data_IF_017930491655
#
_entry.id   IF_017930491655
#
_cell.length_a   1.000
_cell.length_b   1.000
_cell.length_c   1.000
_cell.angle_alpha   90.00
_cell.angle_beta   90.00
_cell.angle_gamma   90.00
#
_symmetry.space_group_name_H-M   'P 1'
#
loop_
_entity.id
_entity.type
_entity.pdbx_description
1 polymer ?
#
# COMPACT_ATOMS: atom_id res chain seq x y z
N UNK A 1 5.88 30.22 20.02
CA UNK A 1 4.50 29.33 20.40
C UNK A 1 4.24 28.64 19.02
N UNK A 2 4.63 27.59 18.54
CA UNK A 2 3.71 27.72 16.96
C UNK A 2 2.30 27.14 18.06
N UNK A 3 0.92 27.16 16.55
CA UNK A 3 -0.09 26.90 16.74
C UNK A 3 -0.09 25.43 16.31
N UNK A 4 -1.00 24.62 17.18
CA UNK A 4 -1.82 23.38 16.21
C UNK A 4 -1.65 22.85 15.31
N UNK A 5 -2.36 24.15 14.19
CA UNK A 5 -2.23 24.19 13.13
C UNK A 5 -0.83 23.95 12.66
N UNK A 6 -0.10 24.87 12.43
CA UNK A 6 1.59 25.09 12.57
C UNK A 6 1.91 23.54 12.25
N UNK A 7 2.15 23.01 13.80
CA UNK A 7 2.71 21.95 13.89
C UNK A 7 2.17 20.34 13.07
N UNK A 8 0.89 20.47 12.85
CA UNK A 8 0.30 19.64 11.80
C UNK A 8 0.97 19.82 10.50
N UNK A 9 0.56 21.07 10.43
CA UNK A 9 1.25 21.15 8.23
C UNK A 9 2.45 20.63 8.62
N UNK A 10 3.43 20.91 9.53
CA UNK A 10 4.96 20.43 9.31
C UNK A 10 4.93 18.96 9.72
N UNK A 11 4.60 18.77 10.35
CA UNK A 11 4.68 16.86 10.82
C UNK A 11 3.87 16.43 9.36
N UNK A 12 2.72 16.99 8.43
CA UNK A 12 2.27 16.49 7.71
C UNK A 12 3.07 16.73 6.56
N UNK A 13 3.73 17.71 6.07
CA UNK A 13 5.07 17.92 4.55
C UNK A 13 6.22 16.78 5.06
N UNK A 14 6.79 16.68 6.07
CA UNK A 14 8.10 16.25 6.66
C UNK A 14 7.54 14.89 6.47
N UNK A 15 6.50 14.32 6.73
CA UNK A 15 6.08 12.80 6.63
C UNK A 15 6.19 12.51 4.88
N UNK A 16 5.07 12.72 4.58
CA UNK A 16 4.81 13.49 3.51
C UNK A 16 5.79 13.35 2.35
N UNK A 17 6.92 14.56 2.58
CA UNK A 17 8.18 14.13 1.76
C UNK A 17 8.88 12.83 1.94
N UNK A 18 9.55 12.57 2.66
CA UNK A 18 10.21 11.34 3.49
C UNK A 18 9.08 10.35 2.65
N UNK A 19 8.10 9.97 2.77
CA UNK A 19 7.61 8.85 2.04
C UNK A 19 7.43 9.31 0.57
N UNK A 20 7.32 10.04 0.12
CA UNK A 20 7.25 10.37 -1.57
C UNK A 20 9.11 9.56 -1.62
N UNK A 21 10.05 10.20 -0.96
CA UNK A 21 11.52 10.15 -1.31
C UNK A 21 12.44 8.80 -1.10
N UNK A 22 10.95 8.00 0.05
CA UNK A 22 10.83 6.52 0.28
C UNK A 22 10.56 5.46 -0.99
N UNK A 23 9.22 5.85 -1.38
CA UNK A 23 8.80 5.37 -2.28
C UNK A 23 9.19 5.30 -3.64
N UNK A 24 9.87 6.45 -4.11
CA UNK A 24 10.69 6.81 -4.93
C UNK A 24 11.73 6.03 -5.41
N UNK A 25 12.37 6.02 -4.29
CA UNK A 25 13.28 5.14 -3.81
C UNK A 25 13.60 3.65 -3.74
N UNK A 26 11.99 2.84 -3.46
CA UNK A 26 11.95 1.59 -3.68
C UNK A 26 11.42 1.16 -4.96
N UNK A 27 10.82 2.15 -5.84
CA UNK A 27 10.02 2.01 -6.71
C UNK A 27 10.14 1.32 -7.86
N UNK A 28 11.64 0.72 -8.04
CA UNK A 28 12.44 -0.66 -8.88
C UNK A 28 12.07 -1.76 -8.33
N UNK A 29 12.58 -1.57 -6.89
CA UNK A 29 12.48 -3.21 -7.11
C UNK A 29 10.46 -3.53 -6.56
N UNK A 30 9.67 -2.64 -6.93
CA UNK A 30 8.47 -2.60 -6.32
C UNK A 30 8.17 -2.70 -7.94
N UNK A 31 8.33 -2.63 -8.80
CA UNK A 31 7.93 -3.07 -9.77
C UNK A 31 8.37 -4.30 -10.64
N UNK A 32 9.63 -4.29 -10.16
CA UNK A 32 10.04 -5.82 -10.81
C UNK A 32 9.13 -6.76 -9.81
N UNK A 33 9.07 -6.73 -8.64
CA UNK A 33 8.51 -7.97 -7.47
C UNK A 33 6.84 -7.40 -8.15
N UNK A 34 6.28 -6.83 -8.37
CA UNK A 34 4.89 -6.98 -9.48
C UNK A 34 4.76 -7.70 -10.79
N UNK A 35 5.71 -7.21 -11.64
CA UNK A 35 6.10 -8.00 -13.01
C UNK A 35 6.15 -9.60 -12.78
N UNK A 36 7.22 -10.07 -11.55
CA UNK A 36 7.04 -11.42 -11.35
C UNK A 36 5.99 -11.95 -10.46
N UNK A 37 4.86 -11.17 -9.60
CA UNK A 37 4.09 -11.62 -8.96
C UNK A 37 3.18 -11.92 -10.35
N UNK A 38 2.47 -11.02 -11.51
CA UNK A 38 1.68 -11.10 -11.82
C UNK A 38 2.24 -11.90 -13.47
N UNK A 39 3.09 -11.96 -13.55
CA UNK A 39 3.51 -13.07 -14.68
C UNK A 39 3.22 -13.76 -15.60
N UNK A 40 2.18 -15.02 -14.53
CA UNK A 40 1.08 -15.63 -15.39
C UNK A 40 -0.05 -15.13 -15.94
N UNK A 41 -0.64 -13.41 -15.53
CA UNK A 41 -1.78 -13.00 -15.69
C UNK A 41 -0.93 -12.19 -17.14
N UNK A 42 0.49 -11.63 -17.16
CA UNK A 42 0.69 -11.49 -18.32
C UNK A 42 0.75 -12.31 -19.79
N UNK A 43 1.34 -13.24 -19.07
CA UNK A 43 1.02 -14.31 -20.47
C UNK A 43 -0.15 -14.20 -20.86
N UNK A 44 -1.00 -14.83 -19.99
CA UNK A 44 -2.46 -15.15 -20.52
C UNK A 44 -2.89 -14.07 -21.18
N UNK A 45 -2.81 -13.02 -21.19
CA UNK A 45 -2.61 -11.71 -21.83
C UNK A 45 -1.80 -11.09 -23.19
N UNK A 46 -0.99 -12.11 -23.74
CA UNK A 46 0.18 -11.87 -24.58
C UNK A 46 0.97 -10.77 -24.30
N UNK A 47 0.94 -10.36 -23.02
CA UNK A 47 1.85 -9.06 -22.69
C UNK A 47 3.29 -9.63 -22.20
N UNK A 48 3.57 -10.86 -22.14
CA UNK A 48 4.82 -11.65 -21.64
C UNK A 48 4.73 -12.68 -22.74
N UNK A 49 5.76 -12.98 -23.25
CA UNK A 49 5.85 -14.24 -24.77
C UNK A 49 6.32 -15.47 -23.49
N UNK A 50 7.52 -15.09 -22.84
CA UNK A 50 8.42 -15.72 -21.98
C UNK A 50 8.75 -15.39 -20.40
N UNK A 51 8.21 -16.49 -19.21
CA UNK A 51 7.88 -16.27 -18.16
C UNK A 51 9.57 -15.69 -17.56
N UNK A 52 9.76 -15.17 -16.75
CA UNK A 52 10.77 -14.49 -15.60
C UNK A 52 11.51 -15.56 -15.29
N UNK A 53 13.19 -15.77 -15.19
CA UNK A 53 13.43 -16.84 -14.61
C UNK A 53 13.77 -16.56 -13.15
N UNK A 54 14.07 -14.89 -12.97
CA UNK A 54 14.39 -14.70 -11.53
C UNK A 54 14.45 -13.37 -11.59
N UNK A 55 14.48 -12.60 -10.33
CA UNK A 55 15.06 -10.92 -10.03
C UNK A 55 15.90 -10.41 -10.91
N UNK A 56 16.81 -11.20 -11.14
CA UNK A 56 18.03 -10.73 -11.85
C UNK A 56 17.86 -10.36 -13.71
N UNK A 57 16.97 -11.29 -13.99
CA UNK A 57 16.90 -11.57 -15.47
C UNK A 57 15.58 -10.39 -15.62
N UNK A 58 15.13 -10.65 -14.87
CA UNK A 58 13.80 -9.50 -14.84
C UNK A 58 14.45 -8.16 -15.10
N UNK A 59 14.91 -7.91 -13.99
CA UNK A 59 15.87 -6.01 -14.01
C UNK A 59 16.63 -6.33 -15.51
N UNK A 60 17.22 -7.31 -15.64
CA UNK A 60 18.09 -6.91 -16.93
C UNK A 60 16.84 -7.00 -18.15
N UNK A 61 16.03 -7.44 -18.07
CA UNK A 61 14.78 -7.44 -19.54
C UNK A 61 14.18 -6.35 -19.64
N UNK A 62 13.82 -5.98 -18.48
CA UNK A 62 13.01 -4.53 -18.04
C UNK A 62 14.09 -3.49 -18.63
N UNK A 63 15.21 -3.30 -18.12
CA UNK A 63 16.49 -2.32 -18.10
C UNK A 63 16.93 -2.27 -19.66
N UNK A 64 16.94 -3.39 -20.76
CA UNK A 64 17.31 -3.31 -22.07
C UNK A 64 16.05 -3.17 -22.95
N UNK A 65 14.73 -3.67 -22.50
CA UNK A 65 13.62 -3.28 -23.32
C UNK A 65 12.75 -2.33 -23.08
N UNK A 66 12.65 -1.39 -22.05
CA UNK A 66 11.74 -0.95 -21.19
C UNK A 66 12.68 0.56 -21.48
N UNK A 67 14.22 0.65 -20.59
CA UNK A 67 14.93 1.32 -20.15
C UNK A 67 14.35 1.71 -18.97
N UNK A 68 15.94 2.95 -18.26
CA UNK A 68 16.16 2.67 -16.77
C UNK A 68 14.71 3.75 -16.35
N UNK A 69 14.22 4.69 -16.98
CA UNK A 69 13.10 5.60 -16.75
C UNK A 69 11.59 4.42 -16.22
N UNK A 70 11.77 3.56 -16.84
CA UNK A 70 10.28 2.67 -17.34
C UNK A 70 9.78 2.01 -15.58
N UNK A 71 10.86 1.55 -14.76
CA UNK A 71 11.27 1.58 -13.33
C UNK A 71 10.43 2.02 -12.30
N UNK A 72 9.80 3.22 -12.48
CA UNK A 72 9.03 4.51 -12.14
C UNK A 72 7.90 4.34 -12.71
N UNK A 73 7.23 3.86 -13.47
CA UNK A 73 5.83 3.52 -14.13
C UNK A 73 4.82 2.96 -13.48
N UNK A 74 4.02 4.01 -12.71
CA UNK A 74 2.61 3.40 -11.84
C UNK A 74 3.59 4.40 -10.34
N UNK A 75 4.76 4.97 -10.34
CA UNK A 75 4.88 5.33 -9.36
C UNK A 75 4.24 6.62 -9.09
N UNK A 76 3.45 7.20 -9.96
CA UNK A 76 2.94 8.50 -10.19
C UNK A 76 1.49 8.06 -9.10
N UNK A 77 1.12 7.34 -9.51
CA UNK A 77 -0.42 6.40 -8.27
C UNK A 77 0.23 6.63 -7.06
N UNK A 78 1.57 5.78 -6.85
CA UNK A 78 1.67 5.86 -4.98
C UNK A 78 1.53 7.21 -4.49
N UNK A 79 2.44 8.19 -5.04
CA UNK A 79 2.67 9.47 -4.85
C UNK A 79 1.19 10.07 -4.43
N UNK A 80 0.44 9.85 -5.41
CA UNK A 80 -1.23 10.81 -5.89
C UNK A 80 -1.71 9.37 -4.23
N UNK A 81 -1.88 8.53 -4.09
CA UNK A 81 -2.36 8.03 -3.46
C UNK A 81 -1.73 8.27 -1.48
N UNK A 82 -0.70 8.70 -1.81
CA UNK A 82 -0.31 8.58 -0.08
C UNK A 82 -0.94 10.05 0.22
N UNK A 83 -1.58 11.37 -0.10
CA UNK A 83 -2.12 12.44 0.60
C UNK A 83 -3.54 11.90 0.71
N UNK A 84 -4.34 10.95 0.34
CA UNK A 84 -5.50 10.86 0.53
C UNK A 84 -5.55 10.05 1.70
N UNK A 85 -4.36 9.04 1.51
CA UNK A 85 -4.57 7.87 2.95
C UNK A 85 -4.29 9.00 3.89
N UNK A 86 -3.59 9.73 4.16
CA UNK A 86 -3.36 10.57 5.23
C UNK A 86 -4.46 10.88 5.58
N UNK A 87 -4.93 11.68 4.70
CA UNK A 87 -6.22 12.37 5.12
C UNK A 87 -7.35 11.87 5.64
N UNK A 88 -7.55 10.53 5.18
CA UNK A 88 -8.55 9.56 5.48
C UNK A 88 -8.06 8.66 7.04
N UNK A 89 -6.49 8.26 6.90
CA UNK A 89 -5.92 8.12 8.39
C UNK A 89 -6.75 9.04 9.71
N UNK A 90 -5.99 10.27 9.29
CA UNK A 90 -6.52 11.50 9.90
C UNK A 90 -7.89 11.58 10.95
N UNK A 91 -9.29 11.30 9.35
CA UNK A 91 -10.47 10.96 9.70
C UNK A 91 -10.92 10.39 10.52
N UNK A 92 -10.45 8.93 9.63
CA UNK A 92 -11.11 7.77 10.55
C UNK A 92 -10.34 7.18 12.22
N UNK A 93 -9.12 7.44 11.83
CA UNK A 93 -8.57 6.46 13.39
C UNK A 93 -9.03 7.31 14.15
N UNK A 94 -9.21 8.40 14.32
CA UNK A 94 -10.06 9.48 15.52
C UNK A 94 -11.47 8.37 16.05
N UNK A 95 -12.25 8.44 14.58
CA UNK A 95 -13.72 7.89 14.78
C UNK A 95 -13.48 6.73 15.76
N UNK A 96 -12.99 5.88 14.53
CA UNK A 96 -13.04 4.28 14.83
C UNK A 96 -12.50 3.83 16.19
N UNK A 97 -11.23 4.54 17.28
CA UNK A 97 -10.78 4.73 18.14
C UNK A 97 -11.96 5.24 19.12
N UNK A 98 -12.83 5.78 19.36
CA UNK A 98 -13.65 6.36 20.01
C UNK A 98 -14.98 4.97 19.82
N UNK A 99 -15.03 4.91 19.24
CA UNK A 99 -16.39 3.41 18.56
C UNK A 99 -15.57 2.06 19.34
N UNK A 100 -14.92 1.81 19.31
CA UNK A 100 -13.88 0.54 19.51
C UNK A 100 -12.47 0.43 20.79
N UNK A 101 -12.44 1.77 21.24
CA UNK A 101 -11.72 2.19 22.11
C UNK A 101 -12.08 1.23 23.51
N UNK A 102 -11.70 0.06 23.67
CA UNK A 102 -11.09 -0.79 24.67
C UNK A 102 -9.81 -0.71 25.81
N UNK A 103 -10.45 -0.60 26.92
CA UNK A 103 -8.77 -0.23 27.99
C UNK A 103 -7.85 -1.42 28.08
N UNK A 104 -6.40 -1.32 28.24
CA UNK A 104 -6.22 -2.96 28.82
C UNK A 104 -6.00 -3.33 30.14
N UNK A 105 -6.71 -2.38 30.99
CA UNK A 105 -6.67 -2.54 32.46
C UNK A 105 -7.97 -2.70 33.04
N UNK A 106 -9.35 -2.40 32.18
CA UNK A 106 -10.22 -2.62 32.46
C UNK A 106 -11.31 -3.85 31.99
N UNK A 107 -10.68 -3.87 30.49
CA UNK A 107 -11.57 -5.00 30.05
C UNK A 107 -10.81 -6.42 29.26
N UNK A 108 -9.92 -5.95 30.00
CA UNK A 108 -8.80 -7.70 29.93
C UNK A 108 -7.98 -7.63 28.20
N UNK A 109 -6.92 -8.28 28.22
CA UNK A 109 -5.78 -8.14 27.31
C UNK A 109 -6.85 -8.54 25.83
N UNK A 110 -7.87 -9.52 26.04
CA UNK A 110 -8.19 -10.68 25.30
C UNK A 110 -9.35 -9.42 24.34
N UNK A 111 -10.17 -8.71 25.03
CA UNK A 111 -10.81 -7.62 24.30
C UNK A 111 -10.32 -6.35 23.99
N UNK A 112 -9.30 -5.81 24.52
CA UNK A 112 -7.99 -4.95 23.95
C UNK A 112 -8.03 -5.30 22.68
N UNK A 113 -7.36 -6.00 22.28
CA UNK A 113 -6.87 -6.53 21.74
C UNK A 113 -7.58 -6.59 20.12
N UNK A 114 -8.95 -7.34 20.54
CA UNK A 114 -10.03 -7.55 19.31
C UNK A 114 -10.04 -6.47 19.16
N UNK A 115 -10.77 -5.28 20.16
CA UNK A 115 -10.83 -3.71 19.50
C UNK A 115 -9.85 -2.87 18.94
N UNK A 116 -8.74 -3.17 19.08
CA UNK A 116 -7.89 -2.86 18.43
C UNK A 116 -7.78 -2.91 17.31
N UNK A 117 -7.90 -4.70 17.05
CA UNK A 117 -7.73 -4.84 15.42
C UNK A 117 -9.05 -4.39 14.69
N UNK A 118 -10.19 -4.88 15.22
CA UNK A 118 -11.66 -4.39 14.79
C UNK A 118 -11.35 -2.96 14.52
N UNK A 119 -10.99 -1.99 15.41
CA UNK A 119 -11.14 -0.66 14.69
C UNK A 119 -10.50 -0.65 13.87
N UNK A 120 -9.17 -1.09 13.86
CA UNK A 120 -8.14 -1.11 13.01
C UNK A 120 -8.06 -1.37 11.47
N UNK A 121 -8.85 -2.80 11.42
CA UNK A 121 -9.49 -3.20 10.40
C UNK A 121 -10.77 -2.49 9.59
N UNK A 122 -11.96 -1.88 10.58
CA UNK A 122 -13.10 -1.27 10.24
C UNK A 122 -12.39 0.39 9.28
N UNK A 123 -11.35 0.69 10.27
CA UNK A 123 -10.79 1.92 9.90
C UNK A 123 -9.85 1.77 7.99
N UNK A 124 -9.15 0.73 8.19
CA UNK A 124 -8.37 0.39 7.07
C UNK A 124 -9.30 0.09 5.83
N UNK A 125 -10.75 -0.94 6.09
CA UNK A 125 -11.45 -1.02 4.93
C UNK A 125 -11.92 0.42 4.45
N UNK A 126 -13.09 1.47 5.49
CA UNK A 126 -13.33 2.41 5.15
C UNK A 126 -12.47 3.13 4.18
N UNK A 127 -11.10 3.11 4.67
CA UNK A 127 -10.21 3.43 3.77
C UNK A 127 -9.87 3.12 2.00
N UNK A 128 -9.52 1.85 2.47
CA UNK A 128 -9.29 0.83 1.31
C UNK A 128 -10.99 0.83 0.21
N UNK A 129 -12.43 1.17 0.64
CA UNK A 129 -13.13 1.35 0.10
C UNK A 129 -12.99 3.03 -1.26
N UNK A 130 -12.86 3.89 -0.76
CA UNK A 130 -12.43 4.83 -1.34
C UNK A 130 -11.10 4.87 -1.69
N UNK A 131 -9.68 4.01 -1.53
CA UNK A 131 -8.38 4.32 -2.55
C UNK A 131 -8.16 2.98 -3.02
N UNK A 132 -9.21 1.92 -3.66
CA UNK A 132 -8.95 0.98 -3.79
C UNK A 132 -8.80 0.87 -5.27
N UNK A 133 -9.64 1.92 -5.87
CA UNK A 133 -9.59 2.43 -7.05
C UNK A 133 -8.21 2.68 -7.75
N UNK A 134 -7.50 3.56 -6.93
CA UNK A 134 -6.25 4.05 -7.14
C UNK A 134 -4.88 2.70 -7.06
N UNK A 135 -5.30 2.10 -6.17
CA UNK A 135 -4.23 0.62 -6.10
C UNK A 135 -4.32 0.05 -7.13
N UNK A 136 -5.75 -0.38 -7.77
CA UNK A 136 -5.90 -1.27 -9.21
C UNK A 136 -5.31 -0.46 -10.45
N UNK A 137 -5.62 1.03 -10.43
CA UNK A 137 -4.93 1.85 -11.64
C UNK A 137 -3.30 1.83 -11.16
N UNK A 138 -2.43 1.92 -10.31
CA UNK A 138 -1.27 1.89 -10.08
C UNK A 138 -0.87 0.62 -10.67
N UNK A 139 -1.44 -0.49 -9.85
CA UNK A 139 -0.87 -2.22 -10.16
C UNK A 139 -0.86 -2.39 -11.74
N UNK A 140 -1.77 -2.11 -12.15
CA UNK A 140 -2.25 -2.22 -14.00
C UNK A 140 -1.22 -1.17 -14.65
N UNK A 141 -0.67 0.13 -14.32
CA UNK A 141 0.04 0.75 -15.07
C UNK A 141 1.28 -0.36 -14.68
N UNK A 142 2.34 -0.47 -13.20
CA UNK A 142 3.20 -0.95 -13.13
C UNK A 142 3.21 -2.48 -13.78
N UNK A 143 2.24 -3.14 -14.20
CA UNK A 143 2.42 -4.14 -15.01
C UNK A 143 2.08 -3.76 -16.60
N UNK A 144 1.91 -2.91 -17.04
CA UNK A 144 1.64 -2.67 -18.36
C UNK A 144 3.22 -2.30 -19.03
N UNK A 145 3.97 -3.77 -19.26
CA UNK A 145 5.22 -3.64 -20.01
C UNK A 145 5.02 -2.86 -21.56
N UNK A 146 6.23 -2.77 -21.82
CA UNK A 146 6.52 -2.27 -23.42
C UNK A 146 7.09 -3.62 -23.96
N UNK A 147 6.54 -3.86 -24.78
CA UNK A 147 6.85 -5.35 -26.03
C UNK A 147 5.37 -5.97 -26.50
N UNK A 148 5.18 -6.47 -27.19
CA UNK A 148 5.22 -5.80 -28.78
C UNK A 148 3.70 -6.09 -29.20
N UNK A 149 3.19 -5.11 -30.22
CA UNK A 149 1.88 -5.04 -30.57
C UNK A 149 1.59 -6.31 -31.75
N UNK A 150 0.97 -7.74 -30.82
CA UNK A 150 1.07 -8.58 -31.68
C UNK A 150 -0.72 -8.82 -31.26
N UNK A 151 -1.28 -7.86 -30.65
CA UNK A 151 -2.59 -7.63 -30.73
C UNK A 151 -3.39 -6.23 -30.95
N UNK A 152 -2.34 -4.60 -31.18
CA UNK A 152 -2.36 -3.36 -31.78
C UNK A 152 -3.22 -2.93 -30.39
N UNK A 153 -3.38 -3.07 -29.00
CA UNK A 153 -3.53 -2.75 -28.01
C UNK A 153 -2.37 -1.62 -27.37
N UNK A 154 -2.81 -0.45 -27.53
CA UNK A 154 -1.86 0.58 -27.23
C UNK A 154 -1.66 0.89 -25.80
N UNK A 155 -0.56 1.08 -25.62
CA UNK A 155 -0.23 1.32 -23.74
C UNK A 155 -1.27 2.49 -22.98
N UNK A 156 -1.18 1.67 -22.24
CA UNK A 156 -2.22 2.98 -21.58
C UNK A 156 -0.86 4.23 -20.84
N UNK A 157 -1.44 5.40 -21.48
CA UNK A 157 -0.29 6.20 -21.64
C UNK A 157 -0.10 7.03 -20.31
N UNK A 158 -1.35 6.66 -19.30
CA UNK A 158 -1.24 7.41 -18.08
C UNK A 158 -2.74 7.02 -17.11
N UNK A 159 -2.48 7.19 -16.37
CA UNK A 159 -3.92 7.05 -15.08
C UNK A 159 -5.19 7.21 -15.67
N UNK A 160 -5.31 8.03 -16.39
CA UNK A 160 -6.58 8.46 -17.18
C UNK A 160 -7.04 7.37 -18.13
N UNK A 161 -5.97 6.93 -18.73
CA UNK A 161 -6.27 6.37 -19.44
C UNK A 161 -6.25 4.53 -19.17
N UNK A 162 -6.40 4.26 -17.89
CA UNK A 162 -5.96 3.04 -17.34
C UNK A 162 -8.16 2.92 -16.65
N UNK A 163 -8.17 3.85 -16.10
CA UNK A 163 -9.79 4.55 -15.85
C UNK A 163 -10.46 3.92 -16.69
N UNK A 164 -10.36 4.75 -18.13
CA UNK A 164 -11.31 4.95 -19.32
C UNK A 164 -11.47 3.82 -19.64
N UNK A 165 -10.35 2.86 -20.54
CA UNK A 165 -10.32 1.39 -20.63
C UNK A 165 -10.63 0.38 -19.66
N UNK A 166 -10.41 0.60 -18.29
CA UNK A 166 -11.38 -0.22 -17.17
C UNK A 166 -12.73 -0.15 -17.40
N UNK A 167 -13.15 0.84 -17.01
CA UNK A 167 -14.89 1.30 -17.10
C UNK A 167 -15.79 1.07 -18.55
N UNK A 168 -15.05 1.21 -19.67
CA UNK A 168 -15.39 0.71 -20.46
C UNK A 168 -15.28 -0.89 -20.96
N UNK A 169 -14.58 -1.65 -20.28
CA UNK A 169 -14.53 -2.70 -20.37
C UNK A 169 -15.19 -3.52 -19.17
N UNK A 170 -14.99 -3.28 -18.46
CA UNK A 170 -15.29 -4.20 -16.87
C UNK A 170 -16.36 -3.40 -16.32
N UNK A 171 -16.65 -2.30 -15.73
CA UNK A 171 -17.31 -0.67 -15.47
C UNK A 171 -16.51 -1.31 -14.25
N UNK A 172 -17.71 -0.13 -12.96
CA UNK A 172 -17.06 -0.32 -11.94
C UNK A 172 -17.01 -1.35 -11.08
N UNK A 173 -17.33 -2.57 -11.37
CA UNK A 173 -16.95 -3.84 -11.11
C UNK A 173 -15.71 -4.35 -10.73
N UNK A 174 -14.97 -3.74 -12.44
CA UNK A 174 -13.42 -4.07 -12.99
C UNK A 174 -12.86 -3.44 -11.81
N UNK A 175 -12.97 -2.87 -11.18
CA UNK A 175 -12.08 -1.34 -10.06
C UNK A 175 -12.61 -1.58 -9.10
N UNK A 176 -13.10 -2.60 -8.41
CA UNK A 176 -13.11 -3.11 -7.21
C UNK A 176 -12.79 -5.00 -7.22
N UNK A 177 -12.32 -5.40 -8.24
CA UNK A 177 -12.01 -6.65 -8.21
C UNK A 177 -11.34 -7.41 -7.02
N UNK A 178 -11.30 -7.86 -6.67
CA UNK A 178 -10.09 -8.64 -5.57
C UNK A 178 -10.43 -7.61 -4.13
N UNK A 179 -11.51 -6.68 -3.90
CA UNK A 179 -11.38 -6.12 -2.68
C UNK A 179 -11.68 -7.22 -1.45
N UNK A 180 -12.45 -8.28 -1.30
CA UNK A 180 -12.87 -8.93 -0.20
C UNK A 180 -11.35 -9.57 0.45
N UNK A 181 -10.91 -9.56 -0.43
CA UNK A 181 -9.54 -10.30 -0.38
C UNK A 181 -8.18 -9.76 0.33
N UNK A 182 -8.79 -8.32 0.07
CA UNK A 182 -7.51 -7.40 0.32
C UNK A 182 -8.01 -6.97 2.03
N UNK A 183 -9.22 -7.17 2.12
CA UNK A 183 -9.78 -6.87 3.58
C UNK A 183 -9.32 -7.91 4.42
N UNK A 184 -9.54 -9.15 4.01
CA UNK A 184 -8.68 -10.05 5.01
C UNK A 184 -7.65 -10.69 4.79
N UNK A 185 -7.00 -9.79 4.14
CA UNK A 185 -5.07 -9.67 4.07
C UNK A 185 -4.71 -8.29 5.24
N UNK A 186 -5.78 -7.74 5.04
CA UNK A 186 -5.35 -6.06 5.80
C UNK A 186 -5.53 -6.84 7.54
N UNK A 187 -6.70 -7.81 7.74
CA UNK A 187 -6.76 -7.71 9.12
C UNK A 187 -6.25 -9.14 9.58
N UNK A 188 -5.93 -10.08 8.84
CA UNK A 188 -4.70 -10.84 9.32
C UNK A 188 -3.30 -10.28 9.52
N UNK A 189 -3.24 -8.99 8.71
CA UNK A 189 -1.64 -8.89 8.91
C UNK A 189 -1.85 -7.97 10.02
N UNK A 190 -2.65 -7.20 10.19
CA UNK A 190 -2.84 -6.34 11.58
C UNK A 190 -2.73 -6.90 13.12
N UNK A 191 -3.48 -7.85 12.56
CA UNK A 191 -3.53 -9.16 13.90
C UNK A 191 -2.69 -9.71 13.97
N UNK A 192 -1.34 -10.24 13.26
CA UNK A 192 -0.66 -10.75 13.15
C UNK A 192 0.90 -9.74 13.87
N UNK A 193 0.81 -8.70 13.28
CA UNK A 193 1.57 -7.52 13.66
C UNK A 193 1.27 -6.87 15.57
N UNK A 194 0.57 -7.15 15.71
CA UNK A 194 0.35 -6.51 17.06
C UNK A 194 0.60 -7.32 18.17
N UNK A 195 -0.10 -9.22 17.41
CA UNK A 195 0.32 -10.17 18.43
C UNK A 195 2.04 -10.42 18.07
N UNK A 196 2.38 -10.26 17.22
CA UNK A 196 4.33 -10.52 17.23
C UNK A 196 5.16 -9.71 18.07
N UNK A 197 3.99 -8.10 17.56
CA UNK A 197 4.97 -6.46 18.56
C UNK A 197 4.95 -7.08 20.04
N UNK A 198 3.75 -7.47 20.54
CA UNK A 198 3.01 -7.35 22.06
C UNK A 198 4.02 -8.85 22.73
N UNK A 199 4.64 -9.12 21.56
CA UNK A 199 5.00 -11.09 22.35
C UNK A 199 6.54 -10.44 22.18
N UNK A 200 7.02 -10.21 21.34
CA UNK A 200 8.27 -9.58 21.25
C UNK A 200 9.29 -8.40 21.80
N UNK A 201 8.19 -7.54 22.32
CA UNK A 201 8.25 -6.52 22.92
C UNK A 201 9.09 -6.58 24.04
N UNK A 202 8.13 -7.25 25.41
CA UNK A 202 9.03 -7.74 26.47
C UNK A 202 9.64 -8.83 26.42
N UNK A 203 10.19 -9.24 25.10
CA UNK A 203 11.32 -10.37 24.88
C UNK A 203 12.85 -9.74 24.67
N UNK A 204 12.46 -8.53 23.66
CA UNK A 204 13.89 -8.02 23.46
C UNK A 204 14.13 -6.92 24.09
N UNK A 205 13.09 -5.60 24.76
CA UNK A 205 12.94 -4.66 25.27
C UNK A 205 13.32 -4.81 26.71
N UNK A 206 14.26 -5.38 27.44
CA UNK A 206 14.27 -5.43 28.80
C UNK A 206 15.86 -4.69 29.04
N UNK A 207 15.44 -3.37 29.75
CA UNK A 207 16.77 -2.38 30.32
C UNK A 207 16.00 -0.78 30.03
N UNK A 208 17.56 0.07 29.88
CA UNK A 208 17.33 1.39 30.11
C UNK A 208 16.71 1.58 28.50
N UNK A 209 16.45 1.02 27.34
CA UNK A 209 16.09 1.35 26.01
C UNK A 209 14.48 0.89 26.25
N UNK A 210 13.75 1.48 27.48
CA UNK A 210 12.36 2.34 27.14
C UNK A 210 12.58 3.99 26.59
N UNK A 211 12.49 3.59 25.22
CA UNK A 211 12.65 5.36 24.64
C UNK A 211 11.07 4.96 24.54
N UNK A 212 10.58 5.91 24.76
CA UNK A 212 9.32 6.67 24.06
C UNK A 212 9.10 6.29 22.77
N UNK A 213 8.82 5.28 22.13
CA UNK A 213 8.03 5.32 21.15
C UNK A 213 6.79 5.63 20.86
N UNK A 214 6.58 7.05 20.56
CA UNK A 214 4.88 7.35 20.22
C UNK A 214 4.27 5.89 19.14
N UNK A 215 3.29 5.20 19.28
CA UNK A 215 2.92 4.03 18.93
C UNK A 215 2.14 4.73 17.84
N UNK A 216 2.22 6.22 17.41
CA UNK A 216 1.54 6.62 16.36
C UNK A 216 2.74 6.54 15.39
N UNK A 217 3.88 6.74 15.41
CA UNK A 217 4.78 6.56 14.93
C UNK A 217 5.17 5.40 13.86
N UNK A 218 5.37 4.18 14.54
CA UNK A 218 5.49 3.32 13.96
C UNK A 218 4.34 2.43 13.12
N UNK A 219 3.18 2.91 13.96
CA UNK A 219 1.77 2.67 13.31
C UNK A 219 1.45 3.22 11.68
N UNK A 220 2.21 4.69 11.94
CA UNK A 220 2.14 5.16 10.26
C UNK A 220 3.14 4.97 9.96
N UNK A 221 4.27 4.14 10.41
CA UNK A 221 4.99 3.71 9.37
C UNK A 221 5.16 2.50 9.01
N UNK A 222 4.02 1.16 10.10
CA UNK A 222 3.56 -0.02 9.15
C UNK A 222 2.09 0.25 8.26
N UNK A 223 1.31 1.75 8.93
CA UNK A 223 0.62 1.55 7.77
C UNK A 223 1.00 2.08 6.00
N UNK A 224 2.31 3.15 6.26
CA UNK A 224 2.84 3.00 4.94
C UNK A 224 3.61 2.10 4.51
N UNK A 225 4.09 1.27 5.36
CA UNK A 225 4.56 0.00 4.84
C UNK A 225 3.78 -0.74 4.54
N UNK A 226 2.31 -1.39 4.94
CA UNK A 226 1.16 -2.22 4.45
C UNK A 226 0.62 -1.61 3.56
N UNK A 227 0.14 -0.08 3.30
CA UNK A 227 0.19 0.60 2.13
C UNK A 227 1.01 -0.08 0.54
N UNK A 228 2.41 -0.28 1.28
CA UNK A 228 3.42 -0.46 0.16
C UNK A 228 3.45 -1.81 -0.33
N UNK A 229 3.27 -2.71 0.86
CA UNK A 229 3.58 -4.12 0.25
C UNK A 229 2.24 -4.88 -0.25
N UNK A 230 1.04 -3.78 -0.29
CA UNK A 230 -0.34 -4.20 -0.57
C UNK A 230 -0.59 -4.55 -2.67
N UNK A 231 0.50 -5.56 -2.95
CA UNK A 231 0.61 -6.54 -3.87
C UNK A 231 1.07 -7.48 -3.85
#
# INVERSE_FOLDING_TARGET
>A
MATRSEKFSVDFIMGGSAAIIAKSAAAPIERVKLLLQNQGELIKRGQLQRPYIGLGDCFRRVLREEGVLSFWRGNQANVIRYFPTQAFNFAFKGYFKTLFGRSKEKDGYLKWFAGNVASGSAAGATTSLFLYHLDYARTRLATDARECPINGKQQSKGLIDVYRKTLLTDGIAGLYRGFGASIIGITLYRGMYFGIYDTMKPIVLVGPLQVSESPRLVSLCVDIFCLTGRI
#
